data_IF_470210714045
#
_entry.id   IF_470210714045
#
_cell.length_a   1.000
_cell.length_b   1.000
_cell.length_c   1.000
_cell.angle_alpha   90.00
_cell.angle_beta   90.00
_cell.angle_gamma   90.00
#
_symmetry.space_group_name_H-M   'P 1'
#
loop_
_entity.id
_entity.type
_entity.pdbx_description
1 polymer ?
#
# COMPACT_ATOMS: atom_id res chain seq x y z
N UNK A 1 -39.03 -12.56 -9.88
CA UNK A 1 -38.00 -12.47 -9.05
C UNK A 1 -36.91 -13.05 -10.22
N UNK A 2 -36.37 -11.64 -10.38
CA UNK A 2 -34.49 -11.73 -11.10
C UNK A 2 -33.66 -12.14 -9.85
N UNK A 3 -33.12 -12.82 -10.16
CA UNK A 3 -31.69 -14.09 -9.65
C UNK A 3 -30.65 -12.79 -10.15
N UNK A 4 -30.52 -11.70 -9.07
CA UNK A 4 -29.02 -10.99 -9.46
C UNK A 4 -28.39 -11.89 -10.37
N UNK A 5 -27.62 -11.76 -11.21
CA UNK A 5 -26.55 -12.91 -11.56
C UNK A 5 -25.29 -12.61 -10.29
N UNK A 6 -25.28 -13.72 -9.83
CA UNK A 6 -23.74 -14.20 -8.98
C UNK A 6 -22.51 -13.90 -9.32
N UNK A 7 -21.85 -12.66 -9.07
CA UNK A 7 -20.51 -12.35 -9.37
C UNK A 7 -19.80 -13.72 -8.82
N UNK A 8 -18.75 -13.90 -9.97
CA UNK A 8 -17.88 -14.92 -9.52
C UNK A 8 -16.82 -14.72 -8.96
N UNK A 9 -16.18 -14.59 -7.96
CA UNK A 9 -14.73 -14.35 -7.83
C UNK A 9 -13.60 -14.39 -8.47
N UNK A 10 -13.51 -15.55 -9.06
CA UNK A 10 -12.46 -16.09 -9.95
C UNK A 10 -12.61 -15.88 -11.20
N UNK A 11 -13.43 -14.95 -11.38
CA UNK A 11 -13.90 -14.31 -13.50
C UNK A 11 -13.37 -12.84 -13.02
N UNK A 12 -13.67 -12.58 -11.82
CA UNK A 12 -13.27 -10.79 -11.37
C UNK A 12 -11.88 -10.87 -11.27
N UNK A 13 -10.68 -12.25 -10.62
CA UNK A 13 -9.76 -12.24 -10.21
C UNK A 13 -9.39 -12.14 -11.54
N UNK A 14 -9.28 -12.95 -12.35
CA UNK A 14 -8.56 -13.10 -13.66
C UNK A 14 -9.08 -11.85 -14.53
N UNK A 15 -10.08 -11.08 -14.87
CA UNK A 15 -9.91 -9.53 -15.47
C UNK A 15 -8.77 -8.79 -14.54
N UNK A 16 -8.69 -8.73 -13.10
CA UNK A 16 -7.91 -7.36 -12.36
C UNK A 16 -6.19 -8.02 -13.14
N UNK A 17 -6.18 -9.36 -13.15
CA UNK A 17 -4.60 -9.48 -13.56
C UNK A 17 -4.71 -9.09 -14.91
N UNK A 18 -5.63 -9.72 -15.62
CA UNK A 18 -5.07 -9.19 -17.31
C UNK A 18 -5.51 -7.75 -17.35
N UNK A 19 -5.86 -6.86 -16.87
CA UNK A 19 -6.13 -5.29 -16.33
C UNK A 19 -4.71 -4.85 -16.15
N UNK A 20 -3.89 -6.03 -14.90
CA UNK A 20 -2.67 -5.42 -14.56
C UNK A 20 -1.31 -6.01 -15.50
N UNK A 21 -1.44 -6.46 -16.26
CA UNK A 21 -0.58 -7.31 -17.15
C UNK A 21 -0.88 -6.55 -18.27
N UNK A 22 -1.85 -6.10 -18.49
CA UNK A 22 -2.17 -5.20 -19.63
C UNK A 22 -1.97 -6.44 -20.88
N UNK A 23 -2.49 -7.65 -20.61
CA UNK A 23 -3.15 -9.17 -21.45
C UNK A 23 -4.23 -9.59 -21.02
N UNK A 24 -5.13 -9.47 -22.41
CA UNK A 24 -6.53 -9.98 -22.13
C UNK A 24 -6.46 -11.41 -22.78
N UNK A 25 -5.43 -12.21 -23.01
CA UNK A 25 -5.43 -13.23 -23.52
C UNK A 25 -6.28 -14.30 -22.27
N UNK A 26 -6.19 -14.45 -21.50
CA UNK A 26 -6.50 -15.34 -20.39
C UNK A 26 -7.93 -14.90 -19.71
N UNK A 27 -8.80 -13.56 -20.84
CA UNK A 27 -10.03 -13.70 -20.30
C UNK A 27 -11.37 -14.63 -20.33
N UNK A 28 -11.91 -14.68 -19.51
CA UNK A 28 -13.34 -15.51 -19.50
C UNK A 28 -14.61 -15.06 -20.52
N UNK A 29 -14.55 -16.42 -21.95
CA UNK A 29 -15.17 -15.77 -22.67
C UNK A 29 -16.63 -15.51 -22.48
N UNK A 30 -17.26 -16.04 -21.09
CA UNK A 30 -18.60 -15.72 -20.32
C UNK A 30 -18.68 -15.16 -19.59
N UNK A 31 -17.70 -13.78 -19.25
CA UNK A 31 -17.67 -12.94 -18.37
C UNK A 31 -18.57 -12.49 -18.66
N UNK A 32 -19.69 -12.07 -17.59
CA UNK A 32 -21.26 -11.18 -17.60
C UNK A 32 -20.31 -9.74 -16.98
N UNK A 33 -21.26 -8.84 -17.39
CA UNK A 33 -21.32 -7.12 -16.96
C UNK A 33 -21.06 -7.05 -15.87
N UNK A 34 -21.70 -7.58 -14.74
CA UNK A 34 -21.57 -7.74 -12.88
C UNK A 34 -20.43 -7.39 -13.51
N UNK A 35 -19.53 -8.89 -13.27
CA UNK A 35 -18.37 -9.21 -12.93
C UNK A 35 -17.35 -8.45 -13.65
N UNK A 36 -17.43 -7.74 -14.90
CA UNK A 36 -16.72 -7.19 -14.94
C UNK A 36 -16.55 -5.39 -14.77
N UNK A 37 -17.71 -5.28 -14.03
CA UNK A 37 -17.60 -4.11 -13.63
C UNK A 37 -17.18 -4.09 -12.20
N UNK A 38 -17.56 -4.94 -11.30
CA UNK A 38 -16.64 -5.44 -10.16
C UNK A 38 -15.15 -5.49 -10.42
N UNK A 39 -15.00 -6.24 -11.40
CA UNK A 39 -13.47 -6.22 -11.50
C UNK A 39 -12.59 -4.88 -11.66
N UNK A 40 -13.46 -4.21 -12.60
CA UNK A 40 -13.34 -3.01 -12.99
C UNK A 40 -12.84 -2.21 -11.71
N UNK A 41 -13.89 -1.95 -10.49
CA UNK A 41 -13.96 -0.86 -9.55
C UNK A 41 -12.85 -1.83 -8.41
N UNK A 42 -12.73 -3.22 -8.56
CA UNK A 42 -11.20 -3.83 -7.50
C UNK A 42 -9.91 -3.31 -7.93
N UNK A 43 -9.78 -2.96 -9.27
CA UNK A 43 -8.79 -2.35 -10.31
C UNK A 43 -8.36 -0.89 -9.91
N UNK A 44 -9.31 -0.34 -10.12
CA UNK A 44 -9.15 1.02 -10.11
C UNK A 44 -9.11 1.28 -8.11
N UNK A 45 -10.16 0.94 -7.65
CA UNK A 45 -9.55 0.81 -5.98
C UNK A 45 -8.28 0.66 -5.23
N UNK A 46 -7.66 -0.64 -6.42
CA UNK A 46 -6.11 -1.00 -6.00
C UNK A 46 -4.91 0.26 -6.77
N UNK A 47 -5.73 0.70 -7.79
CA UNK A 47 -4.91 2.01 -8.32
C UNK A 47 -4.69 2.76 -7.46
N UNK A 48 -5.93 3.42 -6.20
CA UNK A 48 -5.84 4.67 -5.82
C UNK A 48 -5.12 4.01 -4.29
N UNK A 49 -5.16 2.96 -4.27
CA UNK A 49 -4.66 2.25 -2.80
C UNK A 49 -3.35 2.18 -2.79
N UNK A 50 -2.66 2.28 -3.93
CA UNK A 50 -1.37 1.79 -4.75
C UNK A 50 -0.59 2.90 -4.23
N UNK A 51 -1.85 4.36 -5.06
CA UNK A 51 -1.15 5.89 -5.06
C UNK A 51 -0.87 6.24 -3.72
N UNK A 52 -2.01 5.83 -2.82
CA UNK A 52 -2.12 6.16 -1.36
C UNK A 52 -1.06 5.90 -0.74
N UNK A 53 -0.55 4.54 -1.50
CA UNK A 53 0.68 3.84 -0.10
C UNK A 53 1.83 5.01 -0.83
N UNK A 54 2.18 4.88 -2.06
CA UNK A 54 3.22 5.32 -2.32
C UNK A 54 3.92 6.78 -1.69
N UNK A 55 2.45 7.70 -1.48
CA UNK A 55 2.49 9.45 -1.24
C UNK A 55 2.76 9.03 0.21
N UNK A 56 2.03 8.03 0.57
CA UNK A 56 3.10 7.97 2.52
C UNK A 56 4.26 7.06 2.75
N UNK A 57 4.78 6.75 1.76
CA UNK A 57 6.26 6.52 1.76
C UNK A 57 6.89 7.23 1.73
N UNK A 58 6.35 7.97 0.31
CA UNK A 58 7.19 9.72 0.43
C UNK A 58 7.41 10.13 1.49
N UNK A 59 6.09 10.46 2.24
CA UNK A 59 6.01 11.41 3.41
C UNK A 59 6.91 10.86 4.33
N UNK A 60 6.98 9.42 4.56
CA UNK A 60 7.87 8.70 5.67
C UNK A 60 9.24 9.15 5.26
N UNK A 61 9.65 8.91 3.85
CA UNK A 61 11.15 9.26 3.69
C UNK A 61 11.46 10.93 3.72
N UNK A 62 10.53 11.85 3.68
CA UNK A 62 10.34 13.24 3.91
C UNK A 62 11.09 13.19 5.66
N UNK A 63 10.49 12.58 6.14
CA UNK A 63 10.42 12.51 7.61
C UNK A 63 12.11 12.05 8.79
N UNK A 64 11.94 10.91 7.44
CA UNK A 64 13.63 10.16 7.88
C UNK A 64 14.79 11.36 7.17
N UNK A 65 14.35 11.25 5.96
CA UNK A 65 15.82 12.16 5.19
C UNK A 65 15.92 13.31 6.03
N UNK A 66 15.65 13.96 7.18
CA UNK A 66 15.64 15.70 7.54
C UNK A 66 17.23 16.17 7.41
N UNK A 67 17.99 15.34 7.37
CA UNK A 67 19.58 15.65 7.36
C UNK A 67 20.44 14.57 5.97
N UNK A 68 21.24 15.77 5.70
CA UNK A 68 22.45 14.90 4.59
C UNK A 68 23.36 14.55 5.25
N UNK A 69 23.49 13.01 5.26
CA UNK A 69 24.99 12.47 6.06
C UNK A 69 25.78 12.18 4.88
N UNK A 70 27.22 11.93 5.34
CA UNK A 70 28.45 11.63 4.32
C UNK A 70 28.71 10.06 3.88
N UNK A 71 28.13 9.57 5.69
CA UNK A 71 28.27 8.14 4.83
C UNK A 71 26.50 7.54 5.25
N UNK A 72 25.84 6.51 4.60
CA UNK A 72 24.68 6.30 4.92
C UNK A 72 24.30 5.98 6.43
N UNK A 73 23.08 6.77 7.14
CA UNK A 73 22.88 6.47 8.52
C UNK A 73 22.58 5.38 9.05
N UNK A 74 22.76 4.98 9.86
CA UNK A 74 22.13 3.77 10.61
C UNK A 74 20.23 4.45 11.23
N UNK A 75 19.63 3.29 11.23
CA UNK A 75 18.04 3.44 11.29
C UNK A 75 18.31 4.22 12.99
N UNK A 76 19.23 3.89 14.03
CA UNK A 76 19.64 4.10 15.48
C UNK A 76 19.69 5.77 15.40
N UNK A 77 20.94 5.98 14.30
CA UNK A 77 20.72 7.58 14.31
C UNK A 77 19.82 8.50 13.47
N UNK A 78 19.19 7.79 12.17
CA UNK A 78 18.34 8.52 11.86
C UNK A 78 17.17 8.91 13.48
N UNK A 79 16.60 8.15 13.54
CA UNK A 79 15.83 7.91 15.20
C UNK A 79 15.95 8.70 16.16
N UNK A 80 17.34 8.87 16.35
CA UNK A 80 17.93 9.74 17.63
C UNK A 80 17.84 11.14 17.12
N UNK A 81 18.10 11.34 15.81
CA UNK A 81 18.32 13.02 15.06
C UNK A 81 16.96 13.50 14.63
N UNK A 82 15.75 12.39 14.99
CA UNK A 82 14.51 13.41 14.56
C UNK A 82 13.87 14.15 16.30
N UNK A 83 13.08 15.20 15.68
CA UNK A 83 12.30 15.95 16.11
C UNK A 83 10.84 14.87 16.36
N UNK A 84 10.62 15.26 18.32
CA UNK A 84 9.31 14.31 18.26
C UNK A 84 8.52 14.62 17.81
N UNK A 85 8.03 15.53 17.20
CA UNK A 85 6.53 16.06 16.37
C UNK A 85 7.15 15.10 15.19
N UNK A 86 8.07 14.28 14.41
CA UNK A 86 8.23 14.28 13.74
C UNK A 86 8.22 11.97 13.86
N UNK A 87 8.49 11.87 15.04
CA UNK A 87 8.59 10.68 15.75
C UNK A 87 6.62 10.20 15.72
N UNK A 88 5.82 11.08 15.87
CA UNK A 88 4.33 11.22 16.44
C UNK A 88 3.41 10.96 15.04
N UNK A 89 4.47 11.38 13.49
CA UNK A 89 3.98 11.30 12.77
C UNK A 89 4.43 10.06 11.97
N UNK A 90 5.65 9.59 12.00
CA UNK A 90 6.25 8.58 11.97
C UNK A 90 5.33 7.35 11.95
N UNK A 91 4.81 7.15 13.66
CA UNK A 91 3.74 6.50 14.10
C UNK A 91 2.76 5.99 12.98
N UNK A 92 1.79 7.25 12.84
CA UNK A 92 0.55 7.58 11.50
C UNK A 92 1.32 6.52 10.46
N UNK A 93 2.38 6.93 10.30
CA UNK A 93 2.86 6.42 8.68
C UNK A 93 3.52 5.17 9.06
N UNK A 94 3.58 4.28 10.00
CA UNK A 94 4.19 2.80 10.09
C UNK A 94 4.17 2.01 9.53
N UNK A 95 2.80 1.76 8.73
CA UNK A 95 2.78 0.66 7.21
C UNK A 95 3.88 1.08 6.08
N UNK A 96 3.59 2.24 5.95
CA UNK A 96 4.57 2.84 5.09
C UNK A 96 6.15 3.06 5.22
N UNK A 97 6.80 2.93 6.67
CA UNK A 97 7.91 2.65 6.49
C UNK A 97 8.67 2.37 5.92
N UNK A 98 9.98 2.40 5.61
CA UNK A 98 10.50 0.72 5.35
C UNK A 98 11.32 -0.01 6.15
N UNK A 99 10.94 -1.68 6.20
CA UNK A 99 11.24 -2.68 7.14
C UNK A 99 12.30 -2.41 8.06
N UNK A 100 13.25 -1.77 8.06
CA UNK A 100 14.12 -1.65 8.81
C UNK A 100 14.11 -0.84 9.74
N UNK A 101 13.35 0.43 9.48
CA UNK A 101 12.57 1.89 10.20
C UNK A 101 11.18 1.37 11.11
N UNK A 102 10.39 0.37 10.28
CA UNK A 102 9.67 -0.62 10.98
C UNK A 102 10.22 -0.64 12.77
N UNK A 103 11.28 -1.50 11.97
CA UNK A 103 11.86 -2.49 13.14
C UNK A 103 12.50 -1.58 14.65
N UNK A 104 13.09 -0.62 13.83
CA UNK A 104 13.82 0.22 14.92
C UNK A 104 12.84 0.85 15.64
N UNK A 105 11.49 1.63 15.06
CA UNK A 105 10.41 2.06 15.95
C UNK A 105 9.41 1.30 16.78
N UNK A 106 9.22 0.02 16.51
CA UNK A 106 8.69 -0.84 17.05
C UNK A 106 9.98 -1.31 18.66
N UNK A 107 11.47 -1.54 18.20
CA UNK A 107 12.16 -1.69 18.89
C UNK A 107 12.39 -0.34 20.15
N UNK A 108 11.98 0.94 20.01
CA UNK A 108 11.79 2.55 20.60
C UNK A 108 10.04 1.94 21.71
N UNK A 109 9.05 2.29 20.74
CA UNK A 109 7.86 2.99 21.03
C UNK A 109 6.69 1.22 20.99
N UNK A 110 7.43 0.43 20.68
CA UNK A 110 6.51 -1.09 20.23
C UNK A 110 5.37 -0.65 18.89
N UNK A 111 5.28 -1.56 18.33
CA UNK A 111 4.77 -1.66 16.98
C UNK A 111 3.39 -1.01 17.56
N UNK A 112 3.14 0.16 16.68
CA UNK A 112 1.24 0.42 16.97
C UNK A 112 0.09 -0.46 16.45
N UNK A 113 -1.00 -1.05 17.40
CA UNK A 113 -2.13 -1.72 16.95
C UNK A 113 -2.46 -0.96 16.07
N UNK A 114 -2.64 -1.38 14.66
CA UNK A 114 -3.27 -1.08 13.68
C UNK A 114 -4.67 -1.39 14.09
N UNK A 115 -5.97 -0.38 14.05
CA UNK A 115 -6.94 -0.64 14.36
C UNK A 115 -8.04 -0.99 13.39
#
# INVERSE_FOLDING_TARGET
MSESPQVRPEVVEAIVTALQDTDPSNLPADATRAEKDAAKDQYLSGLVAGRDQRDRQTRAWELLLTRSHDEPPSWSQLFDELPESSLAQLGELYDALPEGAQTEYARRFGAPVTA
#
